data_IF_051746463942
#
_entry.id   IF_051746463942
#
_cell.length_a   1.000
_cell.length_b   1.000
_cell.length_c   1.000
_cell.angle_alpha   90.00
_cell.angle_beta   90.00
_cell.angle_gamma   90.00
#
_symmetry.space_group_name_H-M   'P 1'
#
loop_
_entity.id
_entity.type
_entity.pdbx_description
1 polymer ?
#
# COMPACT_ATOMS: atom_id res chain seq x y z
N UNK A 1 4.12 26.62 21.71
CA UNK A 1 4.44 26.62 20.11
C UNK A 1 3.15 26.69 19.25
N UNK A 2 3.36 28.51 18.69
CA UNK A 2 2.65 29.02 17.84
C UNK A 2 1.65 28.00 16.66
N UNK A 3 0.56 27.99 17.09
CA UNK A 3 -0.03 27.57 15.51
C UNK A 3 -0.44 28.51 14.46
N UNK A 4 0.75 28.71 13.19
CA UNK A 4 0.51 29.47 12.22
C UNK A 4 -0.76 29.01 12.04
N UNK A 5 -1.83 30.01 11.46
CA UNK A 5 -3.28 30.00 10.76
C UNK A 5 -2.71 29.79 9.06
N UNK A 6 -3.32 28.37 9.10
CA UNK A 6 -3.46 27.97 7.64
C UNK A 6 -4.14 29.47 6.89
N UNK A 7 -4.22 29.57 5.94
CA UNK A 7 -4.87 31.02 5.38
C UNK A 7 -5.68 30.40 4.39
N UNK A 8 -7.12 30.43 4.72
CA UNK A 8 -8.34 29.35 3.69
C UNK A 8 -7.41 29.56 2.35
N UNK A 9 -7.88 28.25 2.11
CA UNK A 9 -7.76 28.33 0.51
C UNK A 9 -8.63 29.16 -0.53
N UNK A 10 -7.93 30.16 -1.33
CA UNK A 10 -8.55 30.11 -2.37
C UNK A 10 -8.93 29.22 -3.26
N UNK A 11 -10.01 29.45 -4.32
CA UNK A 11 -10.76 28.43 -5.09
C UNK A 11 -9.76 27.65 -4.99
N UNK A 12 -10.30 26.68 -4.55
CA UNK A 12 -9.54 25.20 -4.69
C UNK A 12 -9.42 24.41 -6.33
N UNK A 13 -8.76 23.88 -6.63
CA UNK A 13 -8.36 23.02 -7.49
C UNK A 13 -9.26 22.14 -7.68
N UNK A 14 -10.51 22.02 -8.71
CA UNK A 14 -11.39 21.27 -8.74
C UNK A 14 -11.02 19.75 -9.13
N UNK A 15 -11.33 18.62 -8.18
CA UNK A 15 -11.37 17.49 -8.43
C UNK A 15 -11.14 16.46 -9.30
N UNK A 16 -11.59 17.04 -10.35
CA UNK A 16 -10.78 15.84 -12.09
C UNK A 16 -9.61 16.66 -12.20
N UNK A 17 -9.57 17.86 -11.99
CA UNK A 17 -7.77 18.63 -12.42
C UNK A 17 -6.74 18.07 -11.27
N UNK A 18 -7.74 17.77 -10.01
CA UNK A 18 -6.65 17.18 -9.42
C UNK A 18 -6.07 15.47 -9.16
N UNK A 19 -7.28 14.78 -9.60
CA UNK A 19 -7.41 13.17 -9.54
C UNK A 19 -6.09 13.02 -10.96
N UNK A 20 -6.32 13.94 -12.48
CA UNK A 20 -5.67 13.62 -13.44
C UNK A 20 -4.01 14.57 -12.84
N UNK A 21 -3.61 15.04 -12.42
CA UNK A 21 -2.48 15.57 -11.87
C UNK A 21 -1.84 14.56 -11.24
N UNK A 22 -2.52 13.74 -9.73
CA UNK A 22 -2.10 13.12 -8.84
C UNK A 22 -1.16 11.58 -10.21
N UNK A 23 -2.94 11.15 -10.91
CA UNK A 23 -2.41 10.27 -11.70
C UNK A 23 -0.83 10.30 -12.60
N UNK A 24 -0.54 10.92 -12.88
CA UNK A 24 1.08 11.37 -13.14
C UNK A 24 2.13 10.85 -12.38
N UNK A 25 1.58 10.65 -11.27
CA UNK A 25 2.65 9.75 -10.28
C UNK A 25 2.57 8.42 -10.63
N UNK A 26 3.45 7.96 -11.11
CA UNK A 26 3.48 6.64 -11.11
C UNK A 26 3.77 5.44 -9.96
N UNK A 27 3.49 4.51 -9.44
CA UNK A 27 3.08 3.80 -8.21
C UNK A 27 3.44 2.68 -8.23
N UNK A 28 4.22 1.93 -7.29
CA UNK A 28 3.74 0.43 -6.87
C UNK A 28 1.70 -0.10 -6.97
N UNK A 29 1.41 -1.04 -6.84
CA UNK A 29 0.46 -1.67 -5.75
C UNK A 29 0.69 -2.21 -5.05
N UNK A 30 -0.27 -2.22 -3.79
CA UNK A 30 -0.15 -3.12 -2.56
C UNK A 30 -1.63 -3.78 -2.01
N UNK A 31 -1.51 -4.44 -1.55
CA UNK A 31 -3.09 -4.69 -1.15
C UNK A 31 -2.60 -4.64 0.44
N UNK A 32 -3.03 -3.85 1.21
CA UNK A 32 -3.28 -3.34 2.82
C UNK A 32 -3.94 -4.50 3.50
N UNK A 33 -3.71 -5.36 4.24
CA UNK A 33 -4.80 -6.46 5.26
C UNK A 33 -4.46 -5.94 6.87
N UNK A 34 -5.60 -6.85 7.20
CA UNK A 34 -6.01 -6.30 8.53
C UNK A 34 -6.65 -7.40 9.26
N UNK A 35 -7.20 -7.68 10.41
CA UNK A 35 -8.10 -9.15 11.39
C UNK A 35 -9.37 -7.60 11.53
N UNK A 36 -10.52 -8.38 11.26
CA UNK A 36 -11.41 -7.44 11.82
C UNK A 36 -11.37 -8.51 13.75
N UNK A 37 -12.48 -8.02 14.60
CA UNK A 37 -12.15 -7.83 15.92
C UNK A 37 -12.90 -9.81 16.02
N UNK A 38 -13.07 -10.19 15.27
CA UNK A 38 -13.41 -12.03 15.05
C UNK A 38 -12.56 -12.84 14.91
N UNK A 39 -11.49 -11.92 14.11
CA UNK A 39 -10.14 -12.66 13.55
C UNK A 39 -10.37 -13.27 12.07
N UNK A 40 -11.50 -12.60 11.07
CA UNK A 40 -11.49 -12.33 10.30
C UNK A 40 -10.56 -11.42 9.33
N UNK A 41 -10.19 -11.95 8.34
CA UNK A 41 -9.18 -11.10 7.19
C UNK A 41 -10.28 -10.05 6.13
N UNK A 42 -9.49 -9.02 6.64
CA UNK A 42 -10.00 -8.05 5.09
C UNK A 42 -8.79 -6.88 4.41
N UNK A 43 -8.86 -7.06 3.29
CA UNK A 43 -7.77 -5.70 2.61
C UNK A 43 -8.52 -5.32 1.35
N UNK A 44 -7.52 -4.45 1.15
CA UNK A 44 -7.89 -3.91 0.28
C UNK A 44 -6.88 -3.10 -0.99
N UNK A 45 -7.13 -3.28 -1.96
CA UNK A 45 -5.93 -2.73 -3.21
C UNK A 45 -5.94 -1.04 -2.80
N UNK A 46 -4.13 -0.60 -2.38
CA UNK A 46 -3.95 0.44 -2.29
C UNK A 46 -2.55 1.05 -3.28
N UNK A 47 -2.70 2.09 -3.42
CA UNK A 47 -1.19 2.72 -4.28
C UNK A 47 -1.00 3.95 -2.95
N UNK A 48 -1.71 4.52 -2.33
CA UNK A 48 -0.98 5.32 -1.62
C UNK A 48 0.68 4.83 -0.37
N UNK A 49 0.59 3.84 -0.01
CA UNK A 49 1.92 2.98 0.13
C UNK A 49 3.59 4.45 0.26
N UNK A 50 3.70 4.19 1.53
CA UNK A 50 5.41 5.23 1.39
C UNK A 50 5.85 5.09 2.56
N UNK A 51 7.21 4.59 2.62
CA UNK A 51 7.55 4.96 3.71
C UNK A 51 7.72 6.37 3.94
N UNK A 52 8.23 6.35 5.37
CA UNK A 52 8.23 7.81 6.22
C UNK A 52 9.54 8.18 6.96
N UNK A 53 10.16 7.20 7.63
CA UNK A 53 11.26 6.70 8.73
C UNK A 53 12.01 5.30 8.67
N UNK A 54 13.05 5.93 8.87
CA UNK A 54 13.97 4.40 9.23
C UNK A 54 14.71 4.15 10.61
N UNK A 55 14.37 5.15 11.17
CA UNK A 55 14.13 5.20 13.21
C UNK A 55 13.26 6.24 13.97
N UNK A 56 11.98 5.52 14.52
CA UNK A 56 11.55 3.78 14.15
C UNK A 56 11.70 4.02 12.65
N UNK A 57 11.32 2.23 12.16
CA UNK A 57 10.94 2.43 10.32
C UNK A 57 9.15 2.53 10.52
N UNK A 58 9.23 3.23 9.80
CA UNK A 58 7.30 3.93 9.91
C UNK A 58 6.92 3.73 8.50
N UNK A 59 5.92 3.39 8.17
CA UNK A 59 5.47 3.12 6.79
C UNK A 59 3.64 3.85 6.96
N UNK A 60 3.44 4.41 5.69
CA UNK A 60 1.81 4.81 5.49
C UNK A 60 1.32 4.38 4.81
N UNK A 61 -0.02 4.36 4.68
CA UNK A 61 -1.03 3.83 3.99
C UNK A 61 -2.53 5.26 3.78
N UNK A 62 -3.31 5.59 3.43
CA UNK A 62 -4.51 6.27 3.09
C UNK A 62 -5.18 5.61 2.83
N UNK A 63 -6.63 5.92 3.71
CA UNK A 63 -7.80 4.89 3.77
C UNK A 63 -8.77 5.66 3.56
N UNK A 64 -9.59 6.18 2.35
CA UNK A 64 -10.87 6.86 2.46
C UNK A 64 -12.16 6.29 3.74
N UNK A 65 -12.58 7.29 4.20
CA UNK A 65 -13.49 7.64 4.94
C UNK A 65 -14.97 6.32 4.46
N UNK A 66 -15.11 6.20 3.26
CA UNK A 66 -16.21 5.27 2.56
C UNK A 66 -15.69 4.01 2.15
N UNK A 67 -14.56 3.48 2.91
CA UNK A 67 -13.99 2.36 2.79
C UNK A 67 -14.49 1.68 3.88
N UNK A 68 -15.20 0.43 3.27
CA UNK A 68 -15.45 -0.55 4.40
C UNK A 68 -14.23 -1.12 5.40
N UNK A 69 -13.31 -1.05 4.94
CA UNK A 69 -12.46 -1.89 5.71
C UNK A 69 -11.99 -1.11 6.80
N UNK A 70 -11.89 0.39 6.52
CA UNK A 70 -11.67 1.63 7.28
C UNK A 70 -12.01 1.34 9.27
N UNK A 71 -13.35 0.79 9.56
CA UNK A 71 -13.71 0.54 10.47
C UNK A 71 -12.33 -0.70 11.25
N UNK A 72 -12.03 -1.60 10.28
CA UNK A 72 -11.07 -2.56 10.92
C UNK A 72 -9.73 -1.83 11.12
N UNK A 73 -9.48 -1.02 10.16
CA UNK A 73 -7.78 -0.14 10.62
C UNK A 73 -8.53 1.11 11.78
N UNK A 74 -9.25 1.35 11.95
CA UNK A 74 -9.52 1.76 13.23
C UNK A 74 -9.20 1.34 14.63
N UNK A 75 -9.35 -0.08 14.80
CA UNK A 75 -9.57 -0.66 16.11
C UNK A 75 -8.51 -1.58 16.40
N UNK A 76 -8.05 -2.15 14.67
CA UNK A 76 -7.17 -3.30 15.28
C UNK A 76 -5.78 -2.35 15.81
N UNK A 77 -4.57 -3.14 16.34
CA UNK A 77 -3.60 -2.79 16.83
C UNK A 77 -2.29 -3.33 15.28
N UNK A 78 -2.78 -3.79 14.50
CA UNK A 78 -1.73 -4.62 13.55
C UNK A 78 -2.16 -4.74 12.32
N UNK A 79 -1.75 -4.00 10.79
CA UNK A 79 -1.86 -4.46 9.74
C UNK A 79 -0.23 -4.63 8.82
N UNK A 80 -0.91 -5.27 7.24
CA UNK A 80 0.37 -5.43 6.76
C UNK A 80 0.00 -4.36 5.67
N UNK A 81 1.16 -4.77 4.68
CA UNK A 81 1.42 -4.38 3.45
C UNK A 81 1.92 -5.87 2.33
N UNK A 82 0.92 -6.04 1.53
CA UNK A 82 1.70 -6.76 0.71
C UNK A 82 1.76 -6.26 -0.87
N UNK A 83 3.22 -5.79 -0.96
CA UNK A 83 3.69 -5.28 -2.66
C UNK A 83 3.84 -6.45 -3.68
N UNK A 84 2.66 -6.10 -4.66
CA UNK A 84 2.26 -6.79 -5.54
C UNK A 84 3.46 -7.22 -6.37
N UNK A 85 3.89 -8.12 -7.24
CA UNK A 85 4.16 -8.29 -8.52
C UNK A 85 3.23 -8.08 -9.87
N UNK A 86 4.32 -8.37 -11.01
CA UNK A 86 3.52 -7.84 -11.36
C UNK A 86 2.53 -9.23 -12.22
N UNK A 87 2.73 -10.76 -11.75
CA UNK A 87 1.44 -11.16 -11.92
C UNK A 87 0.32 -11.42 -10.86
N UNK A 88 0.20 -10.49 -10.33
CA UNK A 88 -0.55 -10.10 -9.34
C UNK A 88 -2.06 -8.99 -9.60
N UNK A 89 -2.00 -8.77 -11.14
CA UNK A 89 -2.67 -8.09 -11.30
C UNK A 89 -4.20 -8.24 -11.00
N UNK A 90 -4.60 -9.73 -11.49
CA UNK A 90 -5.85 -10.07 -10.88
C UNK A 90 -6.34 -9.91 -9.74
N UNK A 91 -5.39 -10.36 -8.66
CA UNK A 91 -5.71 -10.15 -7.22
C UNK A 91 -5.65 -8.74 -7.00
N UNK A 92 -5.01 -8.02 -7.26
CA UNK A 92 -4.99 -6.18 -7.17
C UNK A 92 -6.59 -5.56 -7.87
N UNK A 93 -6.80 -6.02 -8.70
CA UNK A 93 -7.75 -6.22 -9.62
C UNK A 93 -9.17 -6.32 -8.54
N UNK A 94 -9.72 -7.85 -7.84
CA UNK A 94 -10.58 -8.70 -6.85
C UNK A 94 -10.21 -7.53 -5.78
N UNK A 95 -9.21 -6.84 -5.11
CA UNK A 95 -9.10 -6.40 -3.70
C UNK A 95 -9.64 -4.95 -4.08
N UNK A 96 -9.62 -4.39 -5.30
CA UNK A 96 -10.23 -3.33 -5.44
C UNK A 96 -11.74 -3.08 -5.99
N UNK A 97 -12.18 -4.07 -6.18
CA UNK A 97 -13.85 -4.01 -6.27
C UNK A 97 -14.30 -3.83 -5.02
N UNK A 98 -15.77 -3.20 -4.99
CA UNK A 98 -16.92 -2.87 -4.02
C UNK A 98 -16.81 -4.32 -4.00
N UNK A 99 -17.69 -5.16 -2.54
CA UNK A 99 -17.59 -6.90 -2.48
C UNK A 99 -17.07 -6.78 -0.67
N UNK A 100 -17.94 -8.19 -0.24
CA UNK A 100 -18.06 -8.39 1.18
C UNK A 100 -16.86 -9.27 1.29
N UNK A 101 -16.86 -10.46 0.67
CA UNK A 101 -15.74 -11.63 0.60
C UNK A 101 -14.78 -11.29 -0.39
N UNK A 102 -13.65 -10.76 -0.08
CA UNK A 102 -12.24 -10.67 -0.91
C UNK A 102 -11.54 -11.44 -0.63
N UNK A 103 -11.43 -12.57 -0.02
CA UNK A 103 -10.42 -13.48 0.90
C UNK A 103 -11.20 -14.91 0.24
N UNK A 104 -12.68 -15.05 -0.11
CA UNK A 104 -13.21 -16.21 -0.07
C UNK A 104 -12.79 -17.47 -0.86
N UNK A 105 -11.51 -16.85 -1.74
CA UNK A 105 -10.59 -18.03 -2.71
C UNK A 105 -9.10 -17.89 -3.14
N UNK A 106 -8.95 -16.50 -1.71
CA UNK A 106 -7.73 -16.61 -1.55
C UNK A 106 -6.71 -16.69 -0.49
N UNK A 107 -5.84 -17.65 -1.06
CA UNK A 107 -4.88 -17.85 0.22
C UNK A 107 -4.00 -17.31 0.76
N UNK A 108 -4.39 -17.14 2.57
CA UNK A 108 -3.52 -16.21 2.85
C UNK A 108 -2.69 -16.63 4.43
N UNK A 109 -1.97 -16.59 4.98
CA UNK A 109 -1.54 -16.73 5.98
C UNK A 109 -0.52 -15.71 7.20
N UNK A 110 -0.87 -16.21 8.34
CA UNK A 110 -0.86 -15.69 9.23
C UNK A 110 0.56 -14.70 9.76
N UNK A 111 0.67 -13.87 9.92
CA UNK A 111 2.48 -13.27 9.92
C UNK A 111 2.63 -13.27 11.26
N UNK A 112 4.01 -13.12 11.75
CA UNK A 112 4.13 -13.23 13.21
C UNK A 112 3.47 -12.11 14.00
N UNK A 113 2.63 -11.08 13.74
CA UNK A 113 1.64 -9.88 14.29
C UNK A 113 0.47 -10.96 14.09
N UNK A 114 0.22 -11.95 13.52
CA UNK A 114 -1.33 -12.34 13.34
C UNK A 114 -1.50 -12.43 11.97
N UNK A 115 -1.58 -10.84 11.17
CA UNK A 115 -2.54 -10.26 10.55
C UNK A 115 -2.25 -11.16 9.21
N UNK A 116 -3.25 -10.73 8.19
CA UNK A 116 -3.33 -11.68 6.90
C UNK A 116 -1.71 -11.25 6.11
N UNK A 117 -1.09 -12.35 5.42
CA UNK A 117 0.08 -12.11 4.27
C UNK A 117 -0.61 -13.13 3.54
N UNK A 118 -0.20 -12.47 2.18
CA UNK A 118 -1.01 -13.00 0.77
C UNK A 118 0.39 -13.67 0.08
N UNK A 119 0.30 -14.78 -0.09
CA UNK A 119 1.71 -15.68 -0.87
C UNK A 119 1.88 -14.81 -1.56
N UNK A 120 3.69 -15.34 -2.54
CA UNK A 120 3.86 -14.91 -3.59
C UNK A 120 3.87 -13.24 -3.63
N UNK A 121 3.72 -12.40 -3.16
CA UNK A 121 3.92 -10.93 -2.84
C UNK A 121 5.46 -10.52 -3.22
N UNK A 122 5.69 -9.42 -3.53
CA UNK A 122 7.18 -9.35 -3.98
C UNK A 122 7.75 -8.65 -2.96
N UNK A 123 6.85 -8.24 -1.56
CA UNK A 123 7.58 -7.88 -0.58
C UNK A 123 6.03 -8.16 0.64
N UNK A 124 6.80 -8.02 1.74
CA UNK A 124 5.56 -8.45 2.78
C UNK A 124 5.90 -7.73 4.12
N UNK A 125 5.41 -6.11 4.47
CA UNK A 125 5.93 -5.68 5.78
C UNK A 125 4.39 -5.94 6.69
N UNK A 126 5.13 -6.39 7.98
CA UNK A 126 4.08 -6.55 8.96
C UNK A 126 3.77 -5.28 9.89
N UNK A 127 3.32 -4.68 10.32
CA UNK A 127 2.99 -2.79 11.01
C UNK A 127 2.30 -3.20 12.18
N UNK A 128 2.74 -2.82 13.61
CA UNK A 128 1.98 -2.36 14.91
C UNK A 128 1.84 -0.75 14.32
N UNK A 129 0.12 -0.81 14.45
CA UNK A 129 -0.38 1.06 14.27
C UNK A 129 0.57 1.52 15.02
N UNK A 130 1.08 2.30 14.67
CA UNK A 130 2.01 3.61 15.21
C UNK A 130 0.91 4.88 15.46
N UNK A 131 0.30 5.05 14.50
CA UNK A 131 -0.24 6.40 14.75
C UNK A 131 -1.80 6.32 13.56
N UNK A 132 -2.83 7.20 14.16
CA UNK A 132 -3.75 7.56 13.06
C UNK A 132 -4.24 9.14 12.91
N UNK A 133 -4.54 9.33 11.66
CA UNK A 133 -4.44 11.26 11.44
C UNK A 133 -5.47 11.30 10.14
N UNK A 134 -6.47 11.46 10.75
CA UNK A 134 -7.82 12.28 9.91
C UNK A 134 -7.18 13.46 8.90
N UNK A 135 -7.66 13.02 7.82
CA UNK A 135 -6.71 14.26 6.66
C UNK A 135 -7.71 14.24 5.67
N UNK A 136 -9.14 15.04 5.70
CA UNK A 136 -9.78 15.85 4.64
C UNK A 136 -10.50 14.15 4.94
N UNK A 137 -11.05 13.60 3.30
CA UNK A 137 -11.96 12.53 3.52
C UNK A 137 -11.01 10.95 3.73
N UNK A 138 -10.09 10.95 4.10
CA UNK A 138 -9.15 9.75 4.49
C UNK A 138 -8.64 9.91 5.97
N UNK A 139 -8.55 8.67 6.12
CA UNK A 139 -7.52 8.55 7.57
C UNK A 139 -6.29 7.66 7.13
N UNK A 140 -4.92 8.44 7.24
CA UNK A 140 -3.63 8.01 7.12
C UNK A 140 -3.38 6.82 8.86
N UNK A 141 -3.09 5.89 7.99
CA UNK A 141 -2.98 5.36 8.81
C UNK A 141 -0.80 4.99 8.76
N UNK A 142 -0.09 4.94 10.40
CA UNK A 142 1.03 5.04 10.07
C UNK A 142 1.27 3.91 10.99
N UNK A 143 2.35 2.84 10.47
CA UNK A 143 2.34 1.92 11.17
C UNK A 143 4.11 1.64 10.96
N UNK A 144 4.33 1.56 12.77
CA UNK A 144 5.88 0.92 12.59
C UNK A 144 6.38 -0.39 12.19
N UNK A 145 7.13 -0.39 11.10
CA UNK A 145 7.28 -2.43 10.52
C UNK A 145 8.32 -3.27 11.63
N UNK A 146 7.51 -3.74 11.95
CA UNK A 146 8.37 -5.10 12.68
C UNK A 146 8.72 -6.29 12.47
N UNK A 147 8.51 -6.71 10.85
CA UNK A 147 8.73 -7.97 10.16
C UNK A 147 8.60 -7.43 8.51
N UNK A 148 9.60 -7.48 8.03
CA UNK A 148 9.86 -6.99 6.74
C UNK A 148 10.74 -8.78 5.92
N UNK A 149 9.82 -8.88 4.82
CA UNK A 149 10.37 -10.04 3.35
C UNK A 149 10.33 -9.36 2.05
N UNK A 150 11.56 -9.93 1.58
CA UNK A 150 11.20 -9.61 0.25
C UNK A 150 12.00 -10.87 -0.52
N UNK A 151 11.02 -10.64 -1.91
CA UNK A 151 11.01 -11.59 -2.62
C UNK A 151 11.39 -10.93 -4.26
N UNK A 152 12.70 -12.02 -4.93
CA UNK A 152 12.88 -11.51 -6.39
C UNK A 152 11.37 -11.11 -7.17
N UNK A 153 11.93 -10.69 -8.28
CA UNK A 153 10.78 -10.33 -9.14
C UNK A 153 10.30 -8.72 -9.93
N UNK A 154 9.52 -8.87 -10.38
CA UNK A 154 9.25 -7.51 -10.90
C UNK A 154 7.63 -7.30 -10.50
N UNK A 155 7.70 -5.40 -10.08
CA UNK A 155 6.75 -4.77 -9.66
C UNK A 155 5.43 -4.75 -10.29
N UNK A 156 4.12 -5.03 -9.92
CA UNK A 156 2.66 -4.72 -10.14
C UNK A 156 3.09 -3.02 -10.03
N UNK A 157 2.69 -2.30 -11.46
CA UNK A 157 2.63 -0.84 -11.01
C UNK A 157 1.63 0.01 -11.91
N UNK A 158 1.16 1.36 -11.54
CA UNK A 158 -0.28 2.16 -11.84
C UNK A 158 -0.26 2.91 -12.23
N UNK A 159 -0.22 3.67 -13.36
CA UNK A 159 0.40 4.91 -13.71
C UNK A 159 -0.97 5.22 -14.62
N UNK A 160 -1.28 6.41 -14.69
CA UNK A 160 -2.63 7.25 -15.40
C UNK A 160 -3.65 6.51 -15.66
N UNK A 161 -4.14 5.65 -14.37
CA UNK A 161 -5.12 5.07 -14.50
C UNK A 161 -5.40 4.02 -15.04
N UNK A 162 -3.87 2.67 -15.24
CA UNK A 162 -3.99 1.93 -15.74
C UNK A 162 -2.95 1.01 -15.32
N UNK A 163 -3.25 0.00 -15.20
CA UNK A 163 -1.80 -0.88 -15.11
C UNK A 163 -0.74 -1.20 -15.56
N UNK A 164 0.91 -1.17 -15.52
CA UNK A 164 1.76 -1.02 -15.89
C UNK A 164 3.02 -1.94 -15.63
N UNK A 165 3.77 -2.31 -16.77
CA UNK A 165 4.82 -3.47 -16.15
C UNK A 165 6.28 -2.40 -16.30
N UNK A 166 7.07 -3.28 -15.93
CA UNK A 166 8.47 -2.49 -16.39
C UNK A 166 9.29 -3.66 -17.43
N UNK A 167 9.56 -3.07 -18.27
CA UNK A 167 10.70 -3.82 -19.52
C UNK A 167 11.67 -4.46 -17.89
N UNK A 168 12.18 -5.81 -18.42
CA UNK A 168 13.36 -5.76 -17.40
C UNK A 168 14.62 -4.92 -17.81
N UNK A 169 15.85 -4.74 -16.63
CA UNK A 169 17.41 -4.13 -17.27
C UNK A 169 17.38 -4.61 -18.49
N UNK A 170 17.91 -4.04 -19.69
CA UNK A 170 18.85 -4.61 -20.41
C UNK A 170 19.87 -5.65 -19.62
N UNK A 171 20.31 -6.88 -20.38
CA UNK A 171 21.74 -7.53 -19.35
C UNK A 171 22.35 -6.70 -19.67
N UNK A 172 23.00 -6.36 -18.62
CA UNK A 172 24.56 -5.52 -18.24
C UNK A 172 25.31 -5.78 -18.80
N UNK A 173 25.90 -5.49 -20.38
CA UNK A 173 27.37 -5.41 -20.69
C UNK A 173 28.73 -5.43 -19.36
N UNK A 174 28.25 -6.40 -18.79
CA UNK A 174 30.00 -6.39 -18.40
C UNK A 174 30.80 -7.33 -19.08
N UNK A 175 31.19 -5.94 -20.33
CA UNK A 175 33.04 -6.44 -20.76
C UNK A 175 33.62 -6.71 -19.64
N UNK A 176 34.01 -7.72 -19.87
CA UNK A 176 35.39 -8.07 -18.88
C UNK A 176 36.64 -7.12 -19.24
N UNK A 177 36.84 -5.75 -18.70
CA UNK A 177 38.01 -5.32 -18.98
C UNK A 177 39.14 -5.86 -17.95
N UNK A 178 39.22 -7.12 -18.15
CA UNK A 178 40.56 -7.45 -17.60
C UNK A 178 41.85 -7.76 -18.86
N UNK A 179 42.57 -6.34 -18.69
CA UNK A 179 43.64 -6.90 -19.46
C UNK A 179 44.21 -5.24 -19.53
N UNK A 180 45.01 -5.11 -18.34
CA UNK A 180 46.42 -5.11 -18.30
C UNK A 180 46.92 -4.88 -16.81
#
# INVERSE_FOLDING_TARGET
MSSNPVTAPGKGVGPQAFLRACAQFATGVAITTVLDSSGAPHGMTVNSFTSVSLDPPLVLVCIDHKARILDHFLTSQAFAINILRESQQDLSIQFARPGEDRFGAVEWFAGETGVPLLPDALATLECAVFQRVQSGDHTIVIGEVVSAIRHEGLPLLYFSSAYQRLDPPAPSNTEDHDSR
#
